data_IF_031369158932
#
_entry.id   IF_031369158932
#
_cell.length_a   1.000
_cell.length_b   1.000
_cell.length_c   1.000
_cell.angle_alpha   90.00
_cell.angle_beta   90.00
_cell.angle_gamma   90.00
#
_symmetry.space_group_name_H-M   'P 1'
#
loop_
_entity.id
_entity.type
_entity.pdbx_description
1 polymer ?
#
# COMPACT_ATOMS: atom_id res chain seq x y z
N UNK A 1 -30.32 -7.48 50.48
CA UNK A 1 -29.11 -7.83 51.85
C UNK A 1 -28.31 -9.00 51.69
N UNK A 2 -27.16 -9.95 50.45
CA UNK A 2 -26.28 -10.82 50.58
C UNK A 2 -25.59 -10.49 49.52
N UNK A 3 -23.98 -10.27 50.15
CA UNK A 3 -23.08 -9.78 49.06
C UNK A 3 -22.33 -11.38 48.76
N UNK A 4 -21.74 -10.91 47.07
CA UNK A 4 -21.21 -12.42 46.25
C UNK A 4 -20.99 -11.84 45.09
N UNK A 5 -19.43 -11.42 44.76
CA UNK A 5 -18.53 -10.86 43.89
C UNK A 5 -18.19 -12.35 43.09
N UNK A 6 -18.00 -11.59 41.47
CA UNK A 6 -16.47 -12.16 41.16
C UNK A 6 -16.49 -13.72 40.32
N UNK A 7 -16.83 -13.14 39.03
CA UNK A 7 -15.92 -14.23 37.97
C UNK A 7 -15.77 -15.69 37.82
N UNK A 8 -15.95 -16.10 36.33
CA UNK A 8 -15.35 -16.75 35.61
C UNK A 8 -16.22 -16.96 34.29
N UNK A 9 -16.68 -16.35 33.65
CA UNK A 9 -16.84 -16.17 32.15
C UNK A 9 -15.60 -17.37 31.76
N UNK A 10 -15.74 -18.45 31.37
CA UNK A 10 -15.18 -19.38 30.25
C UNK A 10 -15.48 -18.92 29.11
N UNK A 11 -14.51 -18.09 28.90
CA UNK A 11 -14.28 -17.20 27.15
C UNK A 11 -12.81 -18.49 26.89
N UNK A 12 -13.47 -19.00 26.55
CA UNK A 12 -13.34 -20.45 25.39
C UNK A 12 -12.15 -20.19 24.47
N UNK A 13 -10.57 -19.64 24.24
CA UNK A 13 -10.29 -19.64 23.39
C UNK A 13 -10.87 -20.23 22.09
N UNK A 14 -11.53 -19.41 21.17
CA UNK A 14 -11.50 -19.70 20.07
C UNK A 14 -10.28 -19.18 19.31
N UNK A 15 -9.35 -19.97 19.51
CA UNK A 15 -7.90 -20.02 18.72
C UNK A 15 -8.21 -20.72 17.15
N UNK A 16 -8.91 -19.44 16.30
CA UNK A 16 -9.53 -19.66 15.16
C UNK A 16 -9.17 -18.45 13.96
N UNK A 17 -7.99 -17.44 14.74
CA UNK A 17 -8.09 -16.43 14.00
C UNK A 17 -6.54 -16.55 13.59
N UNK A 18 -5.11 -17.38 12.90
CA UNK A 18 -5.57 -16.66 11.63
C UNK A 18 -4.91 -17.72 10.21
N UNK A 19 -5.44 -17.88 9.38
CA UNK A 19 -5.10 -18.88 7.99
C UNK A 19 -5.64 -17.48 7.43
N UNK A 20 -4.96 -16.45 7.82
CA UNK A 20 -5.00 -15.25 6.36
C UNK A 20 -4.13 -16.14 5.04
N UNK A 21 -4.65 -16.23 4.29
CA UNK A 21 -3.89 -16.83 2.97
C UNK A 21 -2.80 -15.36 2.74
N UNK A 22 -1.58 -15.53 3.12
CA UNK A 22 -0.69 -14.28 2.15
C UNK A 22 -1.14 -14.24 1.24
N UNK A 23 -2.16 -13.36 0.78
CA UNK A 23 -1.97 -13.11 -0.68
C UNK A 23 -0.65 -12.38 -1.33
N UNK A 24 -0.18 -13.52 -1.93
CA UNK A 24 1.42 -12.67 -3.01
C UNK A 24 0.59 -12.35 -4.03
N UNK A 25 -0.41 -10.91 -3.53
CA UNK A 25 -1.20 -10.45 -5.13
C UNK A 25 -0.23 -9.87 -5.72
N UNK A 26 0.04 -9.95 -7.00
CA UNK A 26 0.41 -10.12 -8.73
C UNK A 26 1.29 -8.70 -8.65
N UNK A 27 2.51 -9.02 -9.34
CA UNK A 27 3.09 -7.14 -9.30
C UNK A 27 2.11 -5.89 -9.72
N UNK A 28 1.52 -6.18 -10.63
CA UNK A 28 0.30 -5.62 -10.96
C UNK A 28 -0.67 -5.09 -9.96
N UNK A 29 -1.29 -5.54 -9.09
CA UNK A 29 -1.96 -5.51 -8.46
C UNK A 29 -1.80 -4.99 -7.08
N UNK A 30 -0.63 -5.04 -6.84
CA UNK A 30 0.39 -4.62 -5.61
C UNK A 30 0.88 -3.30 -6.31
N UNK A 31 1.29 -3.10 -7.71
CA UNK A 31 1.55 -1.60 -8.15
C UNK A 31 0.37 -0.62 -7.69
N UNK A 32 -0.66 -1.00 -7.79
CA UNK A 32 -2.02 0.12 -8.34
C UNK A 32 -1.85 0.51 -6.94
N UNK A 33 -2.07 -0.89 -5.33
CA UNK A 33 -2.30 -0.47 -4.32
C UNK A 33 -1.04 0.36 -3.58
N UNK A 34 0.03 -0.13 -3.99
CA UNK A 34 1.45 0.51 -3.59
C UNK A 34 1.89 2.45 -4.27
N UNK A 35 0.64 2.77 -5.09
CA UNK A 35 0.90 3.73 -5.54
C UNK A 35 -0.05 4.30 -4.94
N UNK A 36 -1.42 4.04 -4.68
CA UNK A 36 -2.81 4.24 -3.81
C UNK A 36 -2.23 4.78 -2.12
N UNK A 37 -1.43 3.64 -1.52
CA UNK A 37 -1.36 3.84 0.00
C UNK A 37 0.25 4.80 -0.42
N UNK A 38 1.24 4.28 -0.67
CA UNK A 38 2.31 5.43 -0.28
C UNK A 38 2.25 6.94 -1.24
N UNK A 39 1.99 6.77 -2.29
CA UNK A 39 1.85 8.10 -3.08
C UNK A 39 1.03 9.44 -2.25
N UNK A 40 -0.54 8.68 -2.11
CA UNK A 40 -1.21 9.37 -1.04
C UNK A 40 -0.91 10.23 0.18
N UNK A 41 0.42 9.66 0.95
CA UNK A 41 0.96 10.25 2.26
C UNK A 41 0.73 11.36 2.40
N UNK A 42 1.45 12.36 1.38
CA UNK A 42 2.28 13.95 1.44
C UNK A 42 1.18 14.72 0.66
N UNK A 43 0.09 14.03 -0.53
CA UNK A 43 -0.69 14.67 -0.87
C UNK A 43 -1.80 14.11 -2.02
N UNK A 44 -2.61 14.71 -2.42
CA UNK A 44 -3.73 14.21 -3.41
C UNK A 44 -2.80 13.45 -4.67
N UNK A 45 -3.43 12.17 -5.53
CA UNK A 45 -3.38 11.47 -6.69
C UNK A 45 -3.86 12.12 -7.68
N UNK A 46 -4.02 13.27 -7.97
CA UNK A 46 -4.83 13.76 -8.99
C UNK A 46 -3.55 14.42 -10.09
N UNK A 47 -2.91 14.82 -10.13
CA UNK A 47 -1.99 15.48 -10.32
C UNK A 47 -0.99 14.41 -11.15
N UNK A 48 -0.54 12.93 -10.45
CA UNK A 48 0.18 11.61 -11.31
C UNK A 48 -1.30 11.11 -12.18
N UNK A 49 -2.28 11.43 -12.19
CA UNK A 49 -3.53 10.66 -12.95
C UNK A 49 -3.67 11.16 -14.30
N UNK A 50 -3.52 12.41 -13.76
CA UNK A 50 -4.12 13.86 -15.36
C UNK A 50 -2.25 14.00 -16.24
N UNK A 51 -1.12 13.14 -16.06
CA UNK A 51 -0.66 13.35 -16.39
C UNK A 51 -0.06 12.17 -17.21
N UNK A 52 0.35 12.50 -18.88
CA UNK A 52 0.83 10.74 -19.33
C UNK A 52 2.30 10.97 -19.65
N UNK A 53 3.18 9.93 -19.26
CA UNK A 53 4.68 9.87 -18.99
C UNK A 53 5.30 9.04 -20.01
N UNK A 54 6.64 8.85 -20.03
CA UNK A 54 7.71 7.97 -20.64
C UNK A 54 8.04 6.91 -19.16
N UNK A 55 8.23 5.51 -19.49
CA UNK A 55 8.56 4.62 -18.47
C UNK A 55 9.41 5.83 -17.94
N UNK A 56 11.11 6.54 -18.58
CA UNK A 56 12.17 7.14 -17.89
C UNK A 56 12.07 8.11 -17.18
N UNK A 57 9.88 8.73 -17.34
CA UNK A 57 10.00 10.33 -17.34
C UNK A 57 8.95 9.91 -15.55
N UNK A 58 8.51 8.66 -15.60
CA UNK A 58 8.21 8.11 -14.59
C UNK A 58 9.20 7.34 -13.37
N UNK A 59 10.45 6.99 -13.92
CA UNK A 59 10.85 6.64 -12.79
C UNK A 59 11.78 7.47 -12.55
N UNK A 60 11.98 9.28 -12.83
CA UNK A 60 12.78 9.83 -12.07
C UNK A 60 11.34 10.77 -11.50
N UNK A 61 10.21 10.19 -11.68
CA UNK A 61 9.03 10.84 -10.75
C UNK A 61 8.98 10.29 -9.61
N UNK A 62 8.73 8.87 -9.70
CA UNK A 62 8.85 8.12 -8.26
C UNK A 62 10.18 8.09 -7.45
N UNK A 63 11.64 8.25 -8.28
CA UNK A 63 12.81 8.48 -7.16
C UNK A 63 12.94 9.63 -6.36
N UNK A 64 12.02 11.08 -7.10
CA UNK A 64 12.09 12.02 -6.49
C UNK A 64 11.21 12.43 -5.67
N UNK A 65 10.11 11.53 -5.82
CA UNK A 65 9.14 11.59 -4.42
C UNK A 65 9.74 10.19 -3.27
N UNK A 66 10.23 9.36 -3.39
CA UNK A 66 10.66 8.36 -2.64
C UNK A 66 11.79 9.14 -1.73
N UNK A 67 12.43 10.32 -2.59
CA UNK A 67 14.11 10.83 -1.91
C UNK A 67 13.00 11.65 -0.65
N UNK A 68 11.89 12.22 -0.63
CA UNK A 68 10.99 13.13 -0.23
C UNK A 68 10.75 12.74 1.53
N UNK A 69 11.20 13.31 2.68
CA UNK A 69 10.99 12.87 3.72
C UNK A 69 9.35 12.38 4.52
N UNK A 70 9.40 11.08 4.81
CA UNK A 70 8.51 10.33 5.21
C UNK A 70 7.96 9.70 4.18
N UNK A 71 8.27 9.37 2.88
CA UNK A 71 7.72 8.86 1.64
C UNK A 71 8.04 7.15 2.24
N UNK A 72 8.87 6.11 2.57
CA UNK A 72 8.93 5.05 2.85
C UNK A 72 8.70 3.94 1.96
N UNK A 73 9.36 4.27 0.59
CA UNK A 73 9.33 3.55 -0.36
C UNK A 73 10.65 2.92 -0.74
N UNK A 74 10.54 1.36 -0.58
CA UNK A 74 11.90 0.56 -0.66
C UNK A 74 11.96 0.88 -2.91
N UNK A 75 13.31 0.48 -3.43
CA UNK A 75 13.16 0.29 -4.31
C UNK A 75 12.03 -0.84 -5.25
N UNK A 76 12.00 -1.80 -4.95
CA UNK A 76 11.34 -2.63 -5.32
C UNK A 76 9.35 -2.24 -5.21
N UNK A 77 9.10 -1.51 -4.45
CA UNK A 77 8.11 -0.91 -4.07
C UNK A 77 7.54 0.39 -5.42
N UNK A 78 9.42 0.75 -5.04
CA UNK A 78 8.98 1.81 -6.22
C UNK A 78 9.03 1.34 -8.01
N UNK A 79 9.88 0.46 -8.43
CA UNK A 79 9.48 -0.40 -9.28
C UNK A 79 8.68 -0.63 -9.95
N UNK A 80 7.15 -1.44 -8.48
CA UNK A 80 5.97 -1.76 -9.13
C UNK A 80 5.54 -0.79 -9.15
N UNK A 81 5.09 0.35 -8.30
CA UNK A 81 4.66 1.68 -8.94
C UNK A 81 5.30 2.19 -10.28
N UNK A 82 6.48 2.12 -10.97
CA UNK A 82 6.91 2.81 -12.32
C UNK A 82 6.18 2.01 -13.03
N UNK A 83 6.40 0.43 -12.80
CA UNK A 83 5.25 -0.39 -13.93
C UNK A 83 4.05 -0.13 -13.90
N UNK A 84 3.30 0.50 -12.84
CA UNK A 84 1.88 0.55 -12.75
C UNK A 84 1.56 1.82 -13.22
N UNK A 85 2.64 2.65 -13.25
CA UNK A 85 2.20 3.96 -13.61
C UNK A 85 2.47 4.47 -14.97
N UNK A 86 3.35 3.78 -15.39
CA UNK A 86 3.84 3.26 -16.71
C UNK A 86 2.76 2.45 -17.80
N UNK A 87 2.24 1.38 -17.43
CA UNK A 87 1.25 0.36 -18.08
C UNK A 87 -0.49 1.34 -17.81
N UNK A 88 -1.08 2.69 -17.01
CA UNK A 88 -2.00 3.02 -17.04
C UNK A 88 -1.85 4.55 -17.28
N UNK A 89 -0.53 5.28 -17.27
CA UNK A 89 -0.43 6.63 -17.27
C UNK A 89 0.57 6.88 -18.27
N UNK A 90 0.79 5.95 -19.37
CA UNK A 90 2.11 5.45 -19.86
C UNK A 90 2.15 6.40 -21.76
N UNK A 91 3.07 7.27 -21.87
CA UNK A 91 2.47 7.66 -22.99
C UNK A 91 3.20 6.81 -24.15
N UNK A 92 1.88 6.72 -25.20
CA UNK A 92 2.79 5.88 -26.28
C UNK A 92 3.82 5.86 -27.19
#
# INVERSE_FOLDING_TARGET
MKKGSVLLIFFACVATISILPYQGHTRMDDGKALFETKCSVCHGLDRPKSLLKSREEWVETVTRMKAKPGASITDEEAEAIVDYLTTHYGKQ
#
